data_IF_113782161069
#
_entry.id   IF_113782161069
#
_cell.length_a   1.000
_cell.length_b   1.000
_cell.length_c   1.000
_cell.angle_alpha   90.00
_cell.angle_beta   90.00
_cell.angle_gamma   90.00
#
_symmetry.space_group_name_H-M   'P 1'
#
loop_
_entity.id
_entity.type
_entity.pdbx_description
1 polymer ?
#
# COMPACT_ATOMS: atom_id res chain seq x y z
N UNK A 1 5.60 -8.13 -10.87
CA UNK A 1 6.31 -7.08 -10.10
C UNK A 1 5.33 -5.96 -9.95
N UNK A 2 4.18 -5.65 -9.64
CA UNK A 2 3.31 -4.79 -9.81
C UNK A 2 3.88 -3.51 -9.61
N UNK A 3 4.78 -2.86 -10.90
CA UNK A 3 5.18 -0.81 -10.78
C UNK A 3 4.37 -0.43 -9.93
N UNK A 4 4.89 0.39 -8.84
CA UNK A 4 3.86 1.46 -7.95
C UNK A 4 3.69 2.54 -8.91
N UNK A 5 2.45 2.99 -9.46
CA UNK A 5 2.48 4.32 -10.25
C UNK A 5 2.07 5.14 -9.29
N UNK A 6 2.27 6.43 -9.99
CA UNK A 6 1.96 7.86 -9.35
C UNK A 6 1.57 8.98 -10.56
N UNK A 7 0.55 9.89 -9.79
CA UNK A 7 0.01 10.74 -10.61
C UNK A 7 0.08 12.06 -10.07
N UNK A 8 0.98 12.88 -11.04
CA UNK A 8 0.90 14.35 -10.32
C UNK A 8 -0.02 15.57 -11.09
N UNK A 9 -0.84 16.26 -10.25
CA UNK A 9 -1.98 17.44 -10.72
C UNK A 9 -1.05 18.77 -10.13
N UNK A 10 -1.17 19.41 -11.07
CA UNK A 10 -1.13 21.10 -10.70
C UNK A 10 -2.06 21.54 -11.06
N UNK A 11 -2.88 21.56 -10.17
CA UNK A 11 -4.05 22.62 -9.62
C UNK A 11 -5.15 20.98 -10.86
N UNK A 12 -6.11 21.06 -11.56
CA UNK A 12 -7.25 20.63 -12.03
C UNK A 12 -6.16 19.26 -13.28
N UNK A 13 -5.12 20.37 -13.55
CA UNK A 13 -4.26 19.59 -14.71
C UNK A 13 -3.15 18.46 -14.11
N UNK A 14 -3.46 17.32 -15.12
CA UNK A 14 -2.58 15.87 -15.18
C UNK A 14 -1.16 16.59 -15.39
N UNK A 15 -0.33 16.63 -15.11
CA UNK A 15 1.77 17.05 -15.10
C UNK A 15 2.39 15.51 -15.76
N UNK A 16 2.24 14.67 -14.75
CA UNK A 16 3.00 13.63 -14.73
C UNK A 16 2.12 12.30 -14.34
N UNK A 17 2.77 11.03 -15.09
CA UNK A 17 2.05 9.89 -14.10
C UNK A 17 3.18 8.58 -14.70
N UNK A 18 3.58 7.93 -13.85
CA UNK A 18 4.57 6.64 -13.91
C UNK A 18 5.43 6.55 -12.66
N UNK A 19 6.08 5.93 -12.60
CA UNK A 19 7.36 5.98 -11.53
C UNK A 19 7.72 6.73 -10.54
N UNK A 20 7.63 6.74 -9.29
CA UNK A 20 7.72 8.09 -8.51
C UNK A 20 8.51 9.04 -8.63
N UNK A 21 10.49 8.37 -9.07
CA UNK A 21 11.93 8.75 -9.39
C UNK A 21 11.01 10.30 -10.93
N UNK A 22 10.45 9.56 -11.52
CA UNK A 22 10.02 10.06 -12.91
C UNK A 22 9.21 11.47 -12.79
N UNK A 23 7.98 11.11 -12.08
CA UNK A 23 7.07 11.99 -11.35
C UNK A 23 7.68 13.03 -10.77
N UNK A 24 8.84 12.75 -9.74
CA UNK A 24 9.54 13.71 -8.79
C UNK A 24 10.21 14.69 -9.54
N UNK A 25 10.81 13.99 -10.76
CA UNK A 25 11.39 15.16 -12.10
C UNK A 25 10.63 16.20 -12.37
N UNK A 26 9.46 15.80 -12.89
CA UNK A 26 8.54 16.23 -13.39
C UNK A 26 8.10 17.80 -12.86
N UNK A 27 7.79 16.88 -11.91
CA UNK A 27 7.24 18.33 -10.65
C UNK A 27 8.56 18.87 -10.17
N UNK A 28 9.49 19.01 -9.78
CA UNK A 28 10.76 19.60 -9.60
C UNK A 28 10.48 20.78 -10.64
N UNK A 29 10.82 20.57 -11.79
CA UNK A 29 10.70 21.05 -13.06
C UNK A 29 9.68 22.03 -13.39
N UNK A 30 8.40 21.62 -12.60
CA UNK A 30 7.61 22.43 -12.83
C UNK A 30 7.12 23.53 -11.76
N UNK A 31 7.68 23.29 -10.47
CA UNK A 31 7.95 24.37 -9.62
C UNK A 31 9.42 25.23 -9.56
N UNK A 32 10.25 24.86 -10.13
CA UNK A 32 11.38 25.41 -10.39
C UNK A 32 10.99 26.67 -11.67
N UNK A 33 11.37 27.84 -10.41
CA UNK A 33 10.97 29.25 -11.23
C UNK A 33 9.46 30.04 -11.41
N UNK A 34 8.63 29.04 -10.63
CA UNK A 34 7.84 29.59 -10.26
C UNK A 34 6.47 29.65 -8.73
N UNK A 35 5.68 30.16 -8.45
CA UNK A 35 5.46 30.16 -7.15
C UNK A 35 5.21 28.64 -6.70
N UNK A 36 5.16 28.09 -5.66
CA UNK A 36 4.52 27.08 -5.47
C UNK A 36 3.60 26.88 -5.30
N UNK A 37 3.34 26.09 -6.75
CA UNK A 37 1.60 26.02 -6.64
C UNK A 37 1.40 24.78 -6.41
N UNK A 38 -0.14 24.46 -5.81
CA UNK A 38 -0.53 23.35 -5.09
C UNK A 38 -0.48 21.99 -5.96
N UNK A 39 1.01 21.44 -5.96
CA UNK A 39 1.12 20.25 -6.73
C UNK A 39 0.82 18.82 -5.77
N UNK A 40 -0.19 18.43 -6.56
CA UNK A 40 -0.35 17.18 -5.36
C UNK A 40 -0.13 16.10 -5.94
N UNK A 41 0.76 15.07 -5.55
CA UNK A 41 1.25 13.60 -6.37
C UNK A 41 0.37 12.69 -5.44
N UNK A 42 -0.58 11.72 -6.16
CA UNK A 42 -1.21 10.65 -5.82
C UNK A 42 -0.38 9.22 -6.16
N UNK A 43 -0.32 8.11 -5.10
CA UNK A 43 -0.15 7.15 -5.02
C UNK A 43 -1.32 6.34 -5.79
N UNK A 44 -1.34 5.59 -6.75
CA UNK A 44 -2.28 5.56 -7.98
C UNK A 44 -3.49 4.12 -7.35
N UNK A 45 -2.65 3.43 -6.51
CA UNK A 45 -2.61 2.21 -5.76
C UNK A 45 -3.60 2.75 -4.45
N UNK A 46 -3.98 3.63 -4.20
CA UNK A 46 -4.13 3.38 -2.22
C UNK A 46 -5.02 4.95 -2.57
N UNK A 47 -4.53 5.91 -3.83
CA UNK A 47 -5.16 7.22 -3.78
C UNK A 47 -4.94 8.33 -2.64
N UNK A 48 -3.81 7.97 -1.87
CA UNK A 48 -3.30 9.09 -1.22
C UNK A 48 -2.01 10.21 -1.57
N UNK A 49 -2.52 11.16 -1.25
CA UNK A 49 -1.39 12.31 -1.61
C UNK A 49 0.10 12.06 -1.12
N UNK A 50 1.49 11.73 -1.60
CA UNK A 50 2.52 11.60 -1.34
C UNK A 50 3.02 13.25 -1.29
N UNK A 51 4.11 13.15 -0.48
CA UNK A 51 4.27 14.55 0.10
C UNK A 51 6.12 14.16 -0.69
N UNK A 52 6.59 14.97 -1.94
CA UNK A 52 7.82 15.20 -2.11
C UNK A 52 8.93 16.23 -1.56
N UNK A 53 9.80 15.44 -1.42
CA UNK A 53 11.36 16.31 -0.97
C UNK A 53 11.98 16.41 -2.54
N UNK A 54 12.20 18.17 -2.49
CA UNK A 54 12.52 18.35 -3.90
C UNK A 54 13.50 18.90 -4.03
N UNK A 55 14.12 19.16 -2.75
CA UNK A 55 15.48 19.93 -2.46
C UNK A 55 16.52 19.13 -3.29
N UNK A 56 17.81 19.45 -3.75
CA UNK A 56 18.95 19.28 -4.59
C UNK A 56 19.11 19.41 -5.89
N UNK A 57 19.49 18.65 -6.77
CA UNK A 57 20.20 18.71 -8.04
C UNK A 57 18.73 16.80 -8.62
N UNK A 58 18.47 17.49 -9.92
CA UNK A 58 17.80 16.46 -10.60
C UNK A 58 18.00 14.68 -10.37
N UNK A 59 19.23 14.35 -10.28
CA UNK A 59 20.01 13.13 -10.05
C UNK A 59 20.18 12.63 -8.65
N UNK A 60 19.89 13.47 -7.78
CA UNK A 60 19.47 13.12 -6.22
C UNK A 60 18.12 12.98 -5.94
N UNK A 61 17.56 13.99 -6.97
CA UNK A 61 15.81 13.60 -6.58
C UNK A 61 15.66 12.21 -7.13
N UNK A 62 16.06 12.22 -8.64
CA UNK A 62 15.72 10.91 -8.91
C UNK A 62 16.63 9.72 -8.11
N UNK A 63 17.48 9.88 -7.46
CA UNK A 63 17.87 9.28 -6.84
C UNK A 63 17.56 8.78 -5.19
N UNK A 64 16.69 9.59 -5.05
CA UNK A 64 15.94 9.57 -3.87
C UNK A 64 14.77 8.50 -4.16
N UNK A 65 14.11 8.71 -5.33
CA UNK A 65 12.49 7.76 -5.35
C UNK A 65 13.25 6.79 -6.11
N UNK A 66 14.17 6.53 -6.69
CA UNK A 66 14.50 5.20 -7.38
C UNK A 66 14.21 4.09 -6.70
N UNK A 67 13.33 3.20 -7.34
CA UNK A 67 13.26 1.77 -6.58
C UNK A 67 14.64 1.08 -6.10
N UNK A 68 14.34 1.16 -4.65
CA UNK A 68 15.25 0.40 -3.91
C UNK A 68 14.89 -0.90 -4.15
N UNK A 69 16.46 -1.59 -4.30
CA UNK A 69 16.28 -3.28 -4.86
C UNK A 69 15.98 -3.38 -3.34
N UNK A 70 15.14 -4.27 -2.94
CA UNK A 70 14.83 -4.51 -1.19
C UNK A 70 16.38 -5.57 -1.38
N UNK A 71 16.98 -5.32 -0.89
CA UNK A 71 17.64 -6.30 -0.09
C UNK A 71 17.14 -5.91 1.02
N UNK A 72 16.48 -7.63 1.20
CA UNK A 72 15.93 -8.28 2.60
C UNK A 72 16.45 -7.72 4.07
N UNK A 73 16.92 -6.74 4.27
CA UNK A 73 16.36 -6.07 5.62
C UNK A 73 16.03 -6.05 6.52
N UNK A 74 15.23 -7.05 7.33
CA UNK A 74 14.96 -7.01 8.70
C UNK A 74 15.75 -6.35 9.85
N UNK A 75 15.15 -4.87 9.69
CA UNK A 75 15.81 -4.11 10.68
C UNK A 75 15.53 -3.92 12.15
N UNK A 76 15.54 -4.77 12.97
CA UNK A 76 15.11 -4.61 14.43
C UNK A 76 16.50 -3.54 14.68
N UNK A 77 16.16 -2.11 14.92
CA UNK A 77 17.27 -1.28 15.34
C UNK A 77 17.05 -1.82 17.05
N UNK A 78 18.06 -2.57 17.38
CA UNK A 78 18.46 -2.49 18.72
C UNK A 78 19.98 -2.41 19.29
N UNK A 79 20.83 -1.48 19.66
CA UNK A 79 21.55 -1.24 20.45
C UNK A 79 22.61 -2.59 21.81
N UNK A 80 22.78 -3.33 21.09
CA UNK A 80 23.74 -3.85 22.59
C UNK A 80 24.70 -4.36 22.26
N UNK A 81 26.18 -4.43 22.49
CA UNK A 81 27.25 -4.59 22.93
C UNK A 81 27.58 -5.86 22.41
N UNK A 82 28.84 -5.42 21.83
CA UNK A 82 29.62 -6.94 22.19
C UNK A 82 29.90 -8.02 22.25
N UNK A 83 29.59 -9.33 21.60
CA UNK A 83 29.51 -11.03 21.65
C UNK A 83 30.20 -11.06 20.29
N UNK A 84 30.73 -12.07 20.33
CA UNK A 84 31.24 -12.77 19.52
C UNK A 84 30.47 -13.84 18.79
N UNK A 85 30.51 -13.72 17.27
CA UNK A 85 29.76 -14.40 16.51
C UNK A 85 29.28 -16.17 16.94
N UNK A 86 27.95 -16.61 17.52
CA UNK A 86 27.99 -17.80 17.24
C UNK A 86 28.22 -18.71 15.95
N UNK A 87 28.58 -20.10 16.27
CA UNK A 87 28.76 -20.72 14.86
C UNK A 87 27.53 -21.05 14.27
N UNK A 88 27.54 -21.34 12.81
CA UNK A 88 26.48 -21.36 12.01
C UNK A 88 25.87 -22.65 12.46
N UNK A 89 24.23 -22.59 12.85
CA UNK A 89 23.62 -23.58 13.48
C UNK A 89 23.56 -24.43 11.93
N UNK A 90 23.82 -25.89 11.58
CA UNK A 90 23.53 -26.65 10.63
C UNK A 90 22.57 -26.39 10.84
N UNK A 91 21.64 -26.51 9.30
CA UNK A 91 20.53 -26.29 8.88
C UNK A 91 20.22 -28.06 8.83
N UNK A 92 19.31 -28.45 9.82
CA UNK A 92 18.92 -30.20 9.98
C UNK A 92 18.32 -29.98 8.25
N UNK A 93 17.68 -31.19 7.86
CA UNK A 93 16.75 -31.64 6.50
C UNK A 93 15.83 -31.71 6.88
N UNK A 94 15.09 -30.80 6.99
CA UNK A 94 13.23 -30.00 6.75
C UNK A 94 13.02 -29.67 5.65
N UNK A 95 11.49 -29.77 5.36
CA UNK A 95 10.64 -29.37 4.74
C UNK A 95 11.28 -27.83 4.35
N UNK A 96 11.39 -27.11 3.50
CA UNK A 96 11.25 -25.92 2.74
C UNK A 96 10.30 -25.34 3.26
N UNK A 97 10.84 -24.08 4.26
CA UNK A 97 9.86 -23.13 4.96
C UNK A 97 8.66 -22.81 3.94
N UNK A 98 7.27 -23.15 3.87
CA UNK A 98 6.37 -22.49 3.04
C UNK A 98 5.93 -20.94 2.82
N UNK A 99 7.34 -19.95 3.33
CA UNK A 99 6.79 -18.59 3.76
C UNK A 99 5.81 -18.58 4.89
N UNK A 100 5.54 -19.25 5.73
CA UNK A 100 4.58 -18.86 6.84
C UNK A 100 4.96 -18.92 7.94
N UNK A 101 4.38 -17.13 8.25
CA UNK A 101 4.80 -16.91 9.74
C UNK A 101 3.79 -16.61 10.42
N UNK A 102 3.86 -17.17 11.44
CA UNK A 102 2.95 -17.06 12.76
C UNK A 102 2.46 -15.69 13.09
N UNK A 103 1.34 -15.70 13.87
CA UNK A 103 1.17 -14.23 14.40
C UNK A 103 -0.08 -15.08 15.51
N UNK A 104 0.09 -14.48 16.22
CA UNK A 104 -0.92 -14.93 17.63
C UNK A 104 -2.75 -14.80 17.18
N UNK A 105 -3.70 -15.88 17.21
CA UNK A 105 -5.33 -15.23 16.78
C UNK A 105 -5.86 -15.65 17.96
N UNK A 106 -6.34 -14.72 18.88
CA UNK A 106 -7.48 -14.97 19.82
C UNK A 106 -8.68 -16.04 19.36
N UNK A 107 -8.89 -16.81 19.94
CA UNK A 107 -10.42 -17.12 19.80
C UNK A 107 -11.12 -17.94 20.77
N UNK A 108 -12.67 -17.96 20.75
CA UNK A 108 -13.94 -18.53 21.19
C UNK A 108 -13.41 -19.64 21.72
N UNK A 109 -13.18 -20.34 22.93
CA UNK A 109 -12.92 -21.95 23.63
C UNK A 109 -13.51 -22.71 22.49
N UNK A 110 -14.56 -22.16 22.05
CA UNK A 110 -15.39 -23.60 20.80
C UNK A 110 -15.03 -23.53 19.67
N UNK A 111 -14.56 -22.49 19.43
CA UNK A 111 -13.86 -21.80 18.01
C UNK A 111 -12.81 -22.98 18.04
N UNK A 112 -12.02 -23.19 18.85
CA UNK A 112 -10.28 -23.93 18.75
C UNK A 112 -10.81 -25.40 19.55
N UNK A 113 -12.13 -25.95 19.45
CA UNK A 113 -12.05 -27.17 19.75
C UNK A 113 -12.71 -27.53 18.21
N UNK A 114 -13.48 -27.05 17.68
CA UNK A 114 -13.92 -27.49 16.69
C UNK A 114 -12.99 -27.26 15.49
N UNK A 115 -12.04 -26.15 15.71
CA UNK A 115 -10.68 -26.25 14.52
C UNK A 115 -9.54 -27.43 14.61
N UNK A 116 -9.50 -28.00 16.45
CA UNK A 116 -9.28 -29.31 16.51
C UNK A 116 -9.61 -30.22 16.06
N UNK A 117 -10.82 -30.85 16.04
CA UNK A 117 -11.42 -31.54 16.00
C UNK A 117 -11.23 -31.90 13.94
N UNK A 118 -11.25 -30.84 13.23
CA UNK A 118 -11.00 -31.01 11.87
C UNK A 118 -9.55 -31.36 11.55
N UNK A 119 -9.79 -32.42 10.23
CA UNK A 119 -8.94 -33.26 9.10
C UNK A 119 -7.78 -32.15 8.97
N UNK A 120 -6.18 -32.64 9.47
CA UNK A 120 -5.38 -31.68 9.28
C UNK A 120 -4.88 -30.58 10.48
N UNK A 121 -5.83 -30.49 11.81
CA UNK A 121 -5.54 -29.67 13.11
C UNK A 121 -5.98 -27.98 12.33
N UNK A 122 -6.25 -27.43 13.29
CA UNK A 122 -6.32 -25.79 13.50
C UNK A 122 -5.89 -25.04 12.36
N UNK A 123 -3.93 -25.42 12.14
CA UNK A 123 -3.64 -24.44 11.06
C UNK A 123 -3.79 -24.60 9.85
N UNK A 124 -4.23 -25.85 9.72
CA UNK A 124 -4.40 -26.44 8.01
C UNK A 124 -5.71 -25.43 7.77
N UNK A 125 -7.10 -25.92 8.76
CA UNK A 125 -8.26 -25.91 8.69
C UNK A 125 -8.42 -24.10 8.47
N UNK A 126 -8.03 -22.95 9.20
CA UNK A 126 -7.55 -21.66 9.01
C UNK A 126 -7.07 -21.11 8.23
N UNK A 127 -6.04 -21.94 7.32
CA UNK A 127 -5.51 -21.29 6.14
C UNK A 127 -6.56 -21.66 4.82
N UNK A 128 -7.20 -22.98 4.74
CA UNK A 128 -8.39 -23.05 3.84
C UNK A 128 -9.35 -22.02 4.08
N UNK A 129 -9.88 -21.98 5.41
CA UNK A 129 -11.00 -20.86 5.40
C UNK A 129 -10.59 -19.45 5.09
N UNK A 130 -9.46 -19.19 5.18
CA UNK A 130 -8.88 -17.54 5.04
C UNK A 130 -8.89 -17.28 3.38
N UNK A 131 -8.10 -18.60 3.08
CA UNK A 131 -8.25 -18.72 1.05
C UNK A 131 -9.41 -18.81 0.60
N UNK A 132 -10.55 -19.41 1.39
CA UNK A 132 -11.92 -19.46 0.54
C UNK A 132 -12.46 -18.39 1.21
N UNK A 133 -12.48 -17.37 2.43
CA UNK A 133 -13.14 -16.58 2.14
C UNK A 133 -12.04 -14.79 1.47
N UNK A 134 -11.00 -15.00 0.97
CA UNK A 134 -9.82 -14.29 0.21
C UNK A 134 -11.00 -14.53 -0.94
N UNK A 135 -10.63 -15.30 -1.55
CA UNK A 135 -11.44 -16.19 -3.16
C UNK A 135 -13.02 -15.71 -3.08
N UNK A 136 -13.85 -15.62 -2.03
CA UNK A 136 -15.05 -15.34 -1.97
C UNK A 136 -15.48 -13.63 -1.96
N UNK A 137 -14.30 -12.87 -0.76
CA UNK A 137 -14.59 -11.80 -1.10
C UNK A 137 -13.88 -10.75 -2.08
N UNK A 138 -13.02 -11.15 -2.59
CA UNK A 138 -12.08 -10.77 -3.27
C UNK A 138 -13.35 -9.07 -4.46
N UNK A 139 -14.14 -9.93 -5.10
CA UNK A 139 -14.62 -8.69 -5.68
C UNK A 139 -15.28 -7.66 -5.08
N UNK A 140 -15.60 -7.73 -3.57
CA UNK A 140 -16.64 -6.84 -2.69
C UNK A 140 -15.06 -6.33 -2.60
N UNK A 141 -14.37 -6.51 -1.91
CA UNK A 141 -12.31 -5.88 -1.49
C UNK A 141 -12.36 -5.35 -2.58
N UNK A 142 -12.20 -5.34 -3.71
CA UNK A 142 -11.81 -4.53 -4.92
C UNK A 142 -12.98 -3.34 -5.14
N UNK A 143 -14.25 -3.75 -5.27
CA UNK A 143 -15.45 -2.51 -4.89
C UNK A 143 -15.01 -1.84 -4.26
N UNK A 144 -14.85 -2.09 -2.92
CA UNK A 144 -14.45 -1.65 -1.41
C UNK A 144 -12.92 -0.72 -1.87
N UNK A 145 -12.20 -0.99 -1.90
CA UNK A 145 -10.69 -0.53 -1.71
C UNK A 145 -10.86 0.62 -3.18
N UNK A 146 -11.78 0.10 -4.34
CA UNK A 146 -11.84 1.49 -5.61
C UNK A 146 -12.80 2.25 -5.07
N UNK A 147 -13.56 2.31 -4.10
CA UNK A 147 -14.52 3.43 -3.79
C UNK A 147 -13.70 4.75 -3.00
N UNK A 148 -13.02 3.92 -1.35
CA UNK A 148 -11.99 4.08 -1.11
C UNK A 148 -10.85 5.39 -1.51
N UNK A 149 -9.80 4.60 -2.68
CA UNK A 149 -9.17 5.29 -3.64
C UNK A 149 -9.77 6.53 -4.23
N UNK A 150 -10.88 6.35 -5.02
CA UNK A 150 -11.36 7.43 -5.50
C UNK A 150 -11.74 8.31 -4.38
N UNK A 151 -12.38 7.77 -3.10
CA UNK A 151 -12.44 9.05 -2.08
C UNK A 151 -11.50 10.04 -1.71
N UNK A 152 -10.71 9.24 -1.38
CA UNK A 152 -9.57 9.68 -1.34
C UNK A 152 -8.64 10.73 -1.84
N UNK A 153 -8.78 10.61 -3.12
CA UNK A 153 -8.74 11.33 -4.33
C UNK A 153 -9.56 12.65 -5.30
N UNK A 154 -10.95 12.41 -4.50
CA UNK A 154 -11.80 13.62 -4.78
C UNK A 154 -11.87 14.66 -3.74
N UNK A 155 -11.61 14.05 -2.48
CA UNK A 155 -11.72 14.99 -1.25
C UNK A 155 -10.49 15.64 -1.10
N UNK A 156 -9.32 14.83 -1.81
CA UNK A 156 -8.39 15.89 -2.17
C UNK A 156 -8.02 17.30 -3.07
N UNK A 157 -8.71 17.32 -4.23
CA UNK A 157 -9.09 17.82 -5.33
C UNK A 157 -10.05 18.43 -5.00
N UNK A 158 -11.33 17.96 -4.49
CA UNK A 158 -12.35 18.33 -4.82
C UNK A 158 -13.39 18.79 -3.74
N UNK A 159 -12.59 18.75 -2.38
CA UNK A 159 -12.99 18.65 -1.21
C UNK A 159 -13.83 19.78 -0.23
N UNK A 160 -13.44 21.05 -1.47
CA UNK A 160 -14.06 22.44 -0.92
C UNK A 160 -14.99 22.61 -1.91
N UNK A 161 -15.36 22.02 -3.06
CA UNK A 161 -16.09 22.44 -4.05
C UNK A 161 -17.90 22.04 -3.63
N UNK A 162 -18.33 22.73 -4.31
CA UNK A 162 -20.09 22.67 -4.13
C UNK A 162 -20.37 20.80 -4.55
N UNK A 163 -21.24 20.25 -3.96
CA UNK A 163 -21.58 19.09 -4.26
C UNK A 163 -20.64 17.70 -3.93
N UNK A 164 -19.66 18.15 -3.59
CA UNK A 164 -18.35 17.04 -2.94
C UNK A 164 -19.18 16.02 -2.13
N UNK A 165 -20.36 16.51 -1.03
CA UNK A 165 -21.24 15.40 -0.23
C UNK A 165 -21.81 14.87 -0.64
N UNK A 166 -22.45 15.23 -2.08
CA UNK A 166 -23.66 14.13 -2.55
C UNK A 166 -22.77 13.62 -3.62
N UNK A 167 -21.64 13.72 -4.34
CA UNK A 167 -20.95 12.83 -5.16
C UNK A 167 -19.86 11.83 -4.09
N UNK A 168 -19.91 12.44 -2.63
CA UNK A 168 -19.41 11.15 -1.84
C UNK A 168 -20.52 10.08 -1.82
N UNK A 169 -21.74 10.85 -0.99
CA UNK A 169 -22.88 9.41 -1.33
C UNK A 169 -23.42 9.09 -2.35
N UNK A 170 -23.17 9.60 -3.71
CA UNK A 170 -23.56 8.49 -4.67
C UNK A 170 -22.15 7.45 -4.82
N UNK A 171 -20.67 7.86 -4.70
CA UNK A 171 -19.79 6.79 -4.69
C UNK A 171 -20.04 5.86 -3.60
N UNK A 172 -20.66 6.05 -2.35
CA UNK A 172 -20.28 4.77 -1.61
C UNK A 172 -21.65 4.28 -1.80
N UNK A 173 -22.70 4.82 -2.26
CA UNK A 173 -24.16 3.61 -2.61
C UNK A 173 -23.59 3.04 -4.01
N UNK A 174 -22.75 3.97 -4.88
CA UNK A 174 -22.40 2.99 -6.31
C UNK A 174 -23.47 3.28 -7.30
N UNK A 175 -24.24 4.44 -7.10
CA UNK A 175 -25.07 5.73 -7.67
C UNK A 175 -24.32 6.11 -9.13
N UNK A 176 -23.96 5.26 -9.85
CA UNK A 176 -23.11 6.06 -11.23
C UNK A 176 -23.36 7.06 -11.54
N UNK A 177 -25.25 7.09 -11.78
CA UNK A 177 -25.77 8.38 -12.64
C UNK A 177 -25.85 9.59 -11.79
N UNK A 178 -25.52 9.37 -10.43
CA UNK A 178 -25.96 10.71 -9.66
C UNK A 178 -24.33 11.24 -9.81
N UNK A 179 -23.07 9.99 -9.84
CA UNK A 179 -21.77 10.61 -9.98
C UNK A 179 -20.93 11.52 -11.01
N UNK A 180 -22.13 11.24 -12.36
CA UNK A 180 -21.33 11.51 -13.22
C UNK A 180 -22.12 13.27 -14.11
#
# INVERSE_FOLDING_TARGET
>A
METSSYTAFDADRRIASGPLAEVALVVKETTEGQRPHDVLVFDDATGRVVDLYLVGSAEEVAARYAPKKQTEQNGHSSEKALQPPPAPKRRGPGRPKLGVVGKEVTLLPRHWEWLGSQPGGASVTLRKLVERARKAGARTDRVRNAREVAYRFMSAMAGDLPGFEEATRALFAGDRAKLE
#
